data_IF_894588433171
#
_entry.id   IF_894588433171
#
_cell.length_a   1.000
_cell.length_b   1.000
_cell.length_c   1.000
_cell.angle_alpha   90.00
_cell.angle_beta   90.00
_cell.angle_gamma   90.00
#
_symmetry.space_group_name_H-M   'P 1'
#
loop_
_entity.id
_entity.type
_entity.pdbx_description
1 polymer ?
#
# COMPACT_ATOMS: atom_id res chain seq x y z
N UNK A 1 17.63 -7.44 -23.77
CA UNK A 1 17.47 -6.97 -24.91
C UNK A 1 16.59 -8.74 -25.14
N UNK A 2 17.28 -9.52 -25.00
CA UNK A 2 17.14 -11.32 -25.04
C UNK A 2 16.52 -11.45 -23.48
N UNK A 3 15.40 -12.46 -23.79
CA UNK A 3 15.10 -12.72 -22.40
C UNK A 3 15.38 -13.49 -21.19
N UNK A 4 15.21 -13.01 -20.36
CA UNK A 4 16.64 -14.49 -19.36
C UNK A 4 15.48 -15.62 -18.74
N UNK A 5 14.58 -15.59 -19.47
CA UNK A 5 13.07 -16.56 -19.41
C UNK A 5 14.42 -17.93 -19.57
N UNK A 6 14.11 -19.01 -18.54
CA UNK A 6 15.26 -20.02 -18.92
C UNK A 6 13.98 -21.70 -18.64
N UNK A 7 15.15 -22.54 -18.90
CA UNK A 7 13.61 -23.99 -18.30
C UNK A 7 13.85 -23.88 -16.73
N UNK A 8 14.38 -23.36 -16.02
CA UNK A 8 14.45 -23.12 -14.62
C UNK A 8 13.59 -22.14 -14.46
N UNK A 9 13.07 -21.17 -14.50
CA UNK A 9 12.34 -20.00 -14.46
C UNK A 9 10.93 -21.42 -14.29
N UNK A 10 10.46 -21.94 -15.60
CA UNK A 10 9.20 -22.55 -15.40
C UNK A 10 9.59 -24.03 -14.18
N UNK A 11 10.72 -24.66 -14.08
CA UNK A 11 10.65 -25.94 -12.97
C UNK A 11 10.49 -24.82 -11.33
N UNK A 12 11.43 -23.58 -11.11
CA UNK A 12 10.61 -22.65 -9.96
C UNK A 12 9.13 -22.91 -10.00
N UNK A 13 8.75 -22.52 -10.42
CA UNK A 13 7.03 -22.37 -10.86
C UNK A 13 6.56 -23.57 -10.65
N UNK A 14 6.70 -24.59 -11.32
CA UNK A 14 5.84 -25.94 -11.47
C UNK A 14 6.41 -26.33 -9.75
N UNK A 15 6.96 -25.96 -8.73
CA UNK A 15 7.39 -26.34 -8.00
C UNK A 15 5.59 -26.12 -6.92
N UNK A 16 4.71 -25.51 -7.16
CA UNK A 16 3.96 -24.65 -6.45
C UNK A 16 2.53 -25.42 -7.22
N UNK A 17 2.56 -26.22 -7.77
CA UNK A 17 1.55 -27.37 -8.33
C UNK A 17 1.53 -28.48 -7.67
N UNK A 18 -0.08 -29.11 -7.14
CA UNK A 18 -0.01 -30.04 -6.68
C UNK A 18 0.76 -31.63 -7.00
N UNK A 19 0.78 -31.80 -8.02
CA UNK A 19 1.73 -32.83 -8.25
C UNK A 19 3.15 -32.71 -8.23
N UNK A 20 3.85 -31.60 -7.23
CA UNK A 20 5.42 -30.98 -6.53
C UNK A 20 4.80 -30.85 -5.13
N UNK A 21 5.01 -29.63 -4.98
CA UNK A 21 5.28 -29.31 -3.64
C UNK A 21 3.34 -28.42 -2.89
N UNK A 22 3.10 -28.01 -4.08
CA UNK A 22 1.78 -27.34 -3.72
C UNK A 22 1.47 -26.54 -3.56
N UNK A 23 0.65 -25.06 -3.43
CA UNK A 23 0.91 -23.64 -3.46
C UNK A 23 1.27 -23.83 -1.74
N UNK A 24 2.05 -22.47 -1.94
CA UNK A 24 2.95 -22.24 -0.60
C UNK A 24 3.41 -20.58 -0.91
N UNK A 25 3.69 -19.97 0.74
CA UNK A 25 4.11 -19.00 0.28
C UNK A 25 5.64 -18.60 0.76
N UNK A 26 6.37 -19.47 0.57
CA UNK A 26 7.52 -19.46 0.44
C UNK A 26 8.29 -20.41 -0.35
N UNK A 27 8.95 -19.90 -1.38
CA UNK A 27 9.48 -18.54 -1.61
C UNK A 27 8.89 -17.91 -2.03
N UNK A 28 8.91 -16.71 -1.80
CA UNK A 28 7.96 -15.46 -2.22
C UNK A 28 8.78 -14.97 -4.19
N UNK A 29 7.71 -15.87 -4.63
CA UNK A 29 8.29 -15.65 -6.06
C UNK A 29 8.06 -14.73 -7.02
N UNK A 30 8.54 -14.04 -7.07
CA UNK A 30 8.59 -12.67 -8.00
C UNK A 30 8.61 -13.06 -9.77
N UNK A 31 7.50 -12.82 -10.19
CA UNK A 31 7.99 -12.47 -11.95
C UNK A 31 8.40 -11.22 -12.34
N UNK A 32 9.19 -10.87 -12.91
CA UNK A 32 9.89 -9.54 -13.46
C UNK A 32 9.10 -9.52 -14.99
N UNK A 33 8.23 -8.69 -14.95
CA UNK A 33 6.99 -8.20 -16.15
C UNK A 33 7.52 -7.52 -16.90
N UNK A 34 7.54 -7.61 -18.61
CA UNK A 34 7.57 -7.51 -19.78
C UNK A 34 6.69 -7.89 -20.39
N UNK A 35 5.74 -7.03 -21.31
CA UNK A 35 5.32 -7.48 -22.25
C UNK A 35 5.68 -7.99 -23.54
N UNK A 36 6.89 -8.01 -23.50
CA UNK A 36 7.90 -8.57 -24.91
C UNK A 36 8.50 -10.06 -23.97
N UNK A 37 8.07 -10.40 -22.87
CA UNK A 37 8.03 -11.74 -22.52
C UNK A 37 7.90 -12.85 -23.22
N UNK A 38 8.15 -14.23 -23.44
CA UNK A 38 7.59 -15.53 -24.27
C UNK A 38 6.15 -15.64 -23.69
N UNK A 39 6.20 -15.92 -24.80
CA UNK A 39 3.90 -16.10 -24.86
C UNK A 39 3.81 -17.32 -23.92
N UNK A 40 4.09 -18.09 -23.98
CA UNK A 40 3.94 -19.37 -23.54
C UNK A 40 4.40 -19.16 -21.92
N UNK A 41 5.48 -18.84 -21.78
CA UNK A 41 6.11 -17.92 -20.23
C UNK A 41 4.94 -17.50 -19.34
N UNK A 42 4.52 -16.21 -20.25
CA UNK A 42 3.44 -15.28 -19.70
C UNK A 42 2.34 -16.04 -19.19
N UNK A 43 1.62 -16.95 -20.36
CA UNK A 43 0.66 -18.02 -20.04
C UNK A 43 0.86 -19.28 -18.58
N UNK A 44 2.05 -19.69 -18.51
CA UNK A 44 2.57 -20.23 -17.72
C UNK A 44 2.40 -19.39 -16.15
N UNK A 45 2.90 -18.21 -15.92
CA UNK A 45 2.45 -17.76 -14.98
C UNK A 45 1.13 -17.20 -14.37
N UNK A 46 0.74 -17.02 -15.53
CA UNK A 46 -1.16 -16.79 -15.40
C UNK A 46 -1.99 -17.59 -14.80
N UNK A 47 -1.40 -18.60 -15.21
CA UNK A 47 -1.86 -20.38 -15.12
C UNK A 47 -1.73 -20.15 -13.82
N UNK A 48 -0.45 -20.29 -12.75
CA UNK A 48 0.01 -20.70 -11.60
C UNK A 48 -0.70 -19.40 -10.77
N UNK A 49 -0.84 -18.38 -10.90
CA UNK A 49 -2.03 -17.00 -10.46
C UNK A 49 -2.90 -17.81 -10.45
N UNK A 50 -3.47 -18.02 -10.95
CA UNK A 50 -5.30 -18.91 -11.25
C UNK A 50 -5.10 -20.35 -9.97
N UNK A 51 -4.35 -20.74 -10.41
CA UNK A 51 -4.60 -22.56 -9.43
C UNK A 51 -3.99 -21.97 -7.88
N UNK A 52 -3.24 -21.02 -7.72
CA UNK A 52 -2.26 -21.05 -6.46
C UNK A 52 -2.80 -19.32 -5.38
N UNK A 53 -2.62 -18.66 -6.44
CA UNK A 53 -2.86 -17.26 -5.78
C UNK A 53 -1.01 -16.84 -5.43
N UNK A 54 -0.10 -18.03 -5.47
CA UNK A 54 1.03 -17.48 -4.44
C UNK A 54 1.98 -16.66 -5.21
N UNK A 55 1.88 -16.18 -6.13
CA UNK A 55 3.45 -15.69 -7.24
C UNK A 55 2.54 -14.23 -6.97
N UNK A 56 3.43 -13.29 -7.61
CA UNK A 56 3.52 -11.60 -7.64
C UNK A 56 4.13 -11.27 -8.94
N UNK A 57 3.97 -10.51 -9.71
CA UNK A 57 4.93 -9.70 -10.73
C UNK A 57 5.26 -8.33 -10.27
N UNK A 58 6.43 -7.45 -11.19
CA UNK A 58 6.94 -6.41 -10.78
C UNK A 58 7.68 -6.32 -12.39
N UNK A 59 7.49 -5.01 -12.54
CA UNK A 59 8.10 -4.23 -13.73
C UNK A 59 9.37 -4.31 -14.25
N UNK A 60 9.50 -5.28 -14.72
CA UNK A 60 10.99 -5.34 -15.30
C UNK A 60 11.37 -4.05 -15.91
N UNK A 61 10.69 -3.20 -16.56
CA UNK A 61 10.85 -2.04 -17.13
C UNK A 61 11.62 -0.95 -16.38
N UNK A 62 10.92 -0.90 -15.70
CA UNK A 62 11.29 0.45 -14.57
C UNK A 62 12.12 -0.42 -13.74
N UNK A 63 12.16 -1.56 -13.44
CA UNK A 63 13.53 -1.95 -12.50
C UNK A 63 14.48 -1.92 -13.24
N UNK A 64 14.66 -2.61 -14.37
CA UNK A 64 15.62 -2.58 -15.31
C UNK A 64 16.28 -1.09 -15.91
N UNK A 65 15.90 -0.60 -16.13
CA UNK A 65 16.24 1.47 -16.02
C UNK A 65 16.37 1.97 -14.74
N UNK A 66 16.44 1.41 -13.46
CA UNK A 66 16.99 1.75 -12.88
C UNK A 66 18.11 1.31 -12.02
N UNK A 67 17.99 0.24 -11.81
CA UNK A 67 18.90 -1.24 -10.91
C UNK A 67 19.54 -2.00 -12.11
N UNK A 68 19.02 -2.09 -13.58
CA UNK A 68 19.98 -2.85 -14.32
C UNK A 68 19.35 -4.10 -14.71
N UNK A 69 19.73 -5.21 -14.92
CA UNK A 69 19.02 -6.41 -15.45
C UNK A 69 20.18 -7.69 -14.72
N UNK A 70 20.37 -7.29 -13.37
CA UNK A 70 20.84 -7.84 -12.54
C UNK A 70 20.59 -7.87 -11.76
N UNK A 71 19.21 -7.48 -11.49
CA UNK A 71 18.40 -6.71 -9.90
C UNK A 71 17.69 -8.00 -9.52
N UNK A 72 17.51 -8.17 -7.97
CA UNK A 72 16.38 -8.93 -7.17
C UNK A 72 15.38 -8.25 -6.15
N UNK A 73 14.58 -8.41 -5.94
CA UNK A 73 13.72 -8.13 -4.60
C UNK A 73 13.94 -8.14 -3.81
N UNK A 74 14.05 -7.44 -2.98
CA UNK A 74 14.28 -7.58 -1.48
C UNK A 74 12.78 -7.87 -0.57
N UNK A 75 12.71 -8.47 0.42
CA UNK A 75 11.89 -8.31 1.07
C UNK A 75 10.16 -8.48 -0.02
N UNK A 76 9.45 -7.26 -0.23
CA UNK A 76 8.44 -7.40 -0.97
C UNK A 76 8.49 -6.90 -2.34
N UNK A 77 9.00 -5.57 -2.35
CA UNK A 77 8.63 -5.01 -3.88
C UNK A 77 9.99 -4.35 -4.17
N UNK A 78 11.35 -4.12 -3.29
CA UNK A 78 12.22 -3.21 -2.74
C UNK A 78 13.37 -3.81 -4.15
N UNK A 79 14.04 -3.03 -5.32
CA UNK A 79 14.53 -3.82 -5.68
C UNK A 79 16.32 -3.52 -5.11
N UNK A 80 17.15 -4.41 -5.63
CA UNK A 80 18.45 -4.21 -5.54
C UNK A 80 19.39 -5.05 -6.73
N UNK A 81 20.73 -4.49 -6.98
CA UNK A 81 21.44 -4.59 -8.15
C UNK A 81 22.42 -6.38 -7.19
N UNK A 82 22.03 -7.52 -7.63
CA UNK A 82 22.46 -7.99 -6.61
C UNK A 82 23.90 -8.18 -6.01
N UNK A 83 24.60 -8.39 -5.32
CA UNK A 83 25.64 -7.80 -4.58
C UNK A 83 26.73 -6.56 -4.08
N UNK A 84 26.14 -5.67 -5.13
CA UNK A 84 26.34 -4.49 -5.11
C UNK A 84 25.48 -3.23 -4.21
N UNK A 85 24.21 -3.38 -3.58
CA UNK A 85 23.57 -2.45 -3.41
C UNK A 85 22.52 -3.07 -2.04
N UNK A 86 22.20 -2.64 -1.58
CA UNK A 86 21.72 -2.88 -0.28
C UNK A 86 20.37 -1.62 0.14
N UNK A 87 19.34 -1.86 0.99
CA UNK A 87 18.50 -0.72 1.25
C UNK A 87 19.03 -0.75 3.21
N UNK A 88 18.49 0.14 3.99
CA UNK A 88 18.32 0.69 4.86
C UNK A 88 17.01 0.46 5.21
N UNK A 89 16.35 -0.32 5.91
CA UNK A 89 15.14 -0.94 6.12
C UNK A 89 14.43 0.11 7.30
N UNK A 90 13.57 0.92 6.42
CA UNK A 90 13.02 2.09 7.27
C UNK A 90 11.49 1.53 8.33
N UNK A 91 10.62 0.59 7.50
CA UNK A 91 9.69 -0.09 7.89
C UNK A 91 8.52 1.50 7.58
N UNK A 92 7.68 2.11 7.99
CA UNK A 92 6.98 2.70 7.44
C UNK A 92 6.20 4.15 8.19
N UNK A 93 5.54 4.82 8.00
CA UNK A 93 4.98 6.15 8.76
C UNK A 93 3.38 6.31 8.53
N UNK A 94 2.78 6.63 9.04
CA UNK A 94 1.11 6.73 9.43
C UNK A 94 0.65 8.29 8.51
N UNK A 95 1.42 8.01 6.95
CA UNK A 95 1.14 9.50 6.28
C UNK A 95 -0.51 9.91 6.64
N UNK A 96 -1.64 9.12 6.73
CA UNK A 96 -2.85 9.92 7.05
C UNK A 96 -3.34 10.04 8.07
N UNK A 97 -2.41 9.80 9.29
CA UNK A 97 -2.87 10.28 10.47
C UNK A 97 -2.23 11.56 11.14
N UNK A 98 -0.93 12.10 9.69
CA UNK A 98 -0.16 13.29 10.08
C UNK A 98 -1.73 14.28 9.01
N UNK A 99 -2.68 14.03 8.08
CA UNK A 99 -3.90 14.85 7.78
C UNK A 99 -4.82 15.01 9.19
N UNK A 100 -5.08 13.92 9.95
CA UNK A 100 -5.45 14.29 11.78
C UNK A 100 -4.83 15.32 11.87
N UNK A 101 -3.45 15.38 12.44
CA UNK A 101 -2.44 16.20 13.24
C UNK A 101 -2.68 17.53 12.54
N UNK A 102 -2.40 17.89 11.07
CA UNK A 102 -2.55 19.15 10.70
C UNK A 102 -4.27 19.70 10.59
N UNK A 103 -4.97 18.65 10.84
CA UNK A 103 -6.42 19.54 11.25
C UNK A 103 -6.47 19.79 12.89
N UNK A 104 -6.28 19.12 13.48
CA UNK A 104 -6.15 19.06 14.87
C UNK A 104 -5.07 19.92 15.59
N UNK A 105 -4.25 20.79 14.77
CA UNK A 105 -3.22 21.39 15.08
C UNK A 105 -2.04 20.61 16.17
N UNK A 106 -1.62 19.47 15.69
CA UNK A 106 -0.83 18.29 15.91
C UNK A 106 -1.42 17.60 17.34
N UNK A 107 -2.29 17.87 17.43
CA UNK A 107 -3.05 16.87 18.45
C UNK A 107 -3.60 15.65 18.17
N UNK A 108 -3.20 15.07 18.81
CA UNK A 108 -3.67 13.28 18.28
C UNK A 108 -5.33 13.03 18.81
N UNK A 109 -6.20 12.66 17.82
CA UNK A 109 -7.20 12.69 17.72
C UNK A 109 -7.85 11.39 18.65
N UNK A 110 -6.80 10.46 18.96
CA UNK A 110 -7.28 9.29 20.00
C UNK A 110 -7.02 9.65 21.26
N UNK A 111 -6.29 10.38 21.51
CA UNK A 111 -5.49 10.80 23.13
C UNK A 111 -6.05 11.79 23.90
N UNK A 112 -6.02 12.89 22.56
CA UNK A 112 -5.64 14.12 23.12
C UNK A 112 -4.35 14.30 23.36
N UNK A 113 -3.48 13.94 22.95
CA UNK A 113 -1.91 14.47 23.30
C UNK A 113 -1.44 15.49 22.41
N UNK A 114 -0.51 16.45 22.56
CA UNK A 114 0.15 16.67 21.88
C UNK A 114 1.49 16.33 21.18
N UNK A 115 1.17 15.91 19.73
CA UNK A 115 2.32 15.32 19.37
C UNK A 115 3.72 16.19 18.77
N UNK A 116 2.98 17.22 17.76
CA UNK A 116 3.61 17.95 17.31
C UNK A 116 3.55 19.20 17.61
N UNK A 117 4.37 19.95 18.41
CA UNK A 117 4.90 21.30 19.35
C UNK A 117 4.07 22.07 19.04
N UNK A 118 3.50 22.70 19.58
CA UNK A 118 2.72 24.49 19.70
C UNK A 118 3.20 25.15 19.20
N UNK A 119 2.18 25.44 17.90
CA UNK A 119 2.94 26.96 16.98
C UNK A 119 3.94 25.90 15.78
N UNK A 120 4.12 25.01 15.67
CA UNK A 120 4.53 24.48 14.20
C UNK A 120 2.90 24.73 13.31
N UNK A 121 1.97 23.98 13.93
CA UNK A 121 0.86 24.22 13.01
C UNK A 121 -0.12 24.33 13.99
N UNK A 122 -0.87 25.25 13.71
CA UNK A 122 -1.79 26.19 14.19
C UNK A 122 -3.24 25.00 13.97
N UNK A 123 -4.25 24.73 15.25
CA UNK A 123 -5.48 24.10 14.19
C UNK A 123 -6.58 24.39 13.58
N UNK A 124 -7.14 23.58 12.49
CA UNK A 124 -7.72 24.19 11.71
C UNK A 124 -9.11 25.10 12.11
N UNK A 125 -9.80 26.26 11.48
CA UNK A 125 -10.89 27.38 11.82
C UNK A 125 -11.94 26.61 10.93
N UNK A 126 -13.13 26.17 11.38
CA UNK A 126 -14.14 25.77 10.58
C UNK A 126 -14.40 27.32 9.48
N UNK A 127 -14.61 27.25 8.43
CA UNK A 127 -15.17 28.92 7.59
C UNK A 127 -16.62 28.95 8.08
N UNK A 128 -17.26 29.94 7.94
CA UNK A 128 -18.58 30.64 8.18
C UNK A 128 -20.08 29.90 8.22
N UNK A 129 -19.40 28.80 6.99
CA UNK A 129 -20.67 27.73 6.86
C UNK A 129 -20.90 26.63 7.41
N UNK A 130 -19.46 26.52 8.08
CA UNK A 130 -19.09 25.23 9.23
C UNK A 130 -17.88 24.37 8.83
N UNK A 131 -17.72 24.50 7.10
CA UNK A 131 -17.15 23.22 6.63
C UNK A 131 -15.44 23.97 7.13
N UNK A 132 -15.01 22.54 6.77
CA UNK A 132 -12.88 23.22 6.38
C UNK A 132 -12.96 23.13 5.46
N UNK A 133 -11.49 24.19 4.74
CA UNK A 133 -11.41 24.66 3.88
C UNK A 133 -10.03 23.81 3.05
N UNK A 134 -10.46 23.35 2.23
CA UNK A 134 -9.41 22.34 1.59
C UNK A 134 -7.40 22.94 1.26
N UNK A 135 -7.77 24.46 0.99
CA UNK A 135 -6.17 24.79 1.04
C UNK A 135 -5.96 24.96 2.43
N UNK A 136 -6.45 25.22 3.13
CA UNK A 136 -5.92 25.85 4.67
C UNK A 136 -5.49 24.13 4.96
N UNK A 137 -6.39 23.36 4.68
CA UNK A 137 -5.94 21.43 5.36
C UNK A 137 -4.98 21.20 4.29
N UNK A 138 -4.74 21.45 3.01
CA UNK A 138 -3.23 20.77 2.47
C UNK A 138 -2.16 21.51 2.83
N UNK A 139 -1.95 23.02 3.05
CA UNK A 139 -1.17 23.99 3.76
C UNK A 139 -0.42 22.82 5.15
N UNK A 140 -1.59 22.84 5.93
CA UNK A 140 -1.27 22.59 7.21
C UNK A 140 -0.70 20.97 7.00
N UNK A 141 -1.40 20.20 6.03
CA UNK A 141 -0.87 18.90 5.93
C UNK A 141 0.36 18.55 5.04
N UNK A 142 1.01 19.65 4.71
CA UNK A 142 2.63 19.77 3.90
C UNK A 142 3.21 20.09 5.16
N UNK A 143 3.10 20.71 6.23
CA UNK A 143 3.41 21.03 7.09
C UNK A 143 3.87 19.61 8.35
N UNK A 144 2.88 18.93 8.22
CA UNK A 144 2.47 18.14 8.91
C UNK A 144 3.74 16.83 8.50
N UNK A 145 3.45 16.43 6.83
CA UNK A 145 4.17 16.07 6.33
C UNK A 145 5.77 15.86 6.42
N UNK A 146 6.11 17.23 6.75
CA UNK A 146 7.17 17.74 7.08
C UNK A 146 8.02 17.44 8.35
N UNK A 147 7.48 17.82 9.32
CA UNK A 147 7.58 17.28 10.69
C UNK A 147 7.35 15.82 10.89
N UNK A 148 6.79 14.75 10.20
CA UNK A 148 6.72 13.71 10.09
C UNK A 148 8.14 12.89 9.84
N UNK A 149 8.36 13.43 8.34
CA UNK A 149 10.01 13.24 7.57
C UNK A 149 11.39 13.71 8.62
N UNK A 150 11.00 14.56 9.07
CA UNK A 150 12.19 15.08 9.95
C UNK A 150 12.64 13.92 11.49
N UNK A 151 11.64 14.02 12.10
CA UNK A 151 11.06 12.80 13.15
C UNK A 151 11.51 11.13 12.33
N UNK A 152 10.82 10.69 10.82
CA UNK A 152 11.21 9.63 10.77
C UNK A 152 12.80 9.52 10.42
N UNK A 153 13.62 10.62 9.59
CA UNK A 153 14.59 10.20 9.27
C UNK A 153 15.82 10.35 10.53
N UNK A 154 15.71 11.07 11.58
CA UNK A 154 16.07 11.23 12.93
C UNK A 154 16.13 10.16 13.31
N UNK A 155 15.00 8.81 13.43
CA UNK A 155 14.76 7.93 14.07
C UNK A 155 15.78 7.08 13.26
N UNK A 156 15.19 6.60 11.91
CA UNK A 156 16.59 6.14 11.20
C UNK A 156 17.50 6.22 11.21
N UNK A 157 18.42 7.30 11.30
CA UNK A 157 19.90 7.61 11.01
C UNK A 157 20.15 6.92 12.89
N UNK A 158 19.69 7.07 14.10
CA UNK A 158 20.08 6.32 15.36
C UNK A 158 19.96 5.13 14.91
N UNK A 159 18.75 4.24 14.19
CA UNK A 159 18.82 2.98 14.30
C UNK A 159 20.12 2.42 12.99
N UNK A 160 19.92 2.50 12.18
CA UNK A 160 21.48 2.17 11.12
C UNK A 160 22.62 2.09 11.32
N UNK A 161 22.44 3.93 12.00
CA UNK A 161 24.12 3.80 12.79
C UNK A 161 24.16 2.56 13.93
N UNK A 162 22.98 2.20 14.94
CA UNK A 162 23.09 1.31 16.23
C UNK A 162 22.98 -0.03 15.27
N UNK A 163 22.73 -0.54 14.32
CA UNK A 163 22.69 -1.22 13.79
C UNK A 163 24.44 -1.93 12.59
N UNK A 164 24.52 -1.18 12.23
CA UNK A 164 25.72 -1.37 11.52
C UNK A 164 26.92 -1.13 12.54
N UNK A 165 27.20 -1.14 13.78
CA UNK A 165 27.76 -0.88 14.96
C UNK A 165 27.91 -2.23 16.19
N UNK A 166 26.83 -2.51 16.00
CA UNK A 166 25.96 -4.06 17.07
C UNK A 166 25.84 -5.03 16.49
N UNK A 167 25.04 -5.10 14.84
CA UNK A 167 24.43 -6.06 14.44
C UNK A 167 24.73 -6.18 12.94
N UNK A 168 26.23 -6.21 12.39
CA UNK A 168 26.27 -5.93 11.15
C UNK A 168 26.39 -7.01 10.56
N UNK A 169 25.63 -7.36 9.62
CA UNK A 169 25.52 -8.50 8.91
C UNK A 169 26.69 -9.03 7.75
N UNK A 170 27.64 -9.41 8.88
CA UNK A 170 28.97 -9.74 8.23
C UNK A 170 29.28 -10.85 6.93
N UNK A 171 28.31 -12.18 6.86
CA UNK A 171 27.95 -12.86 6.00
C UNK A 171 27.18 -12.51 5.10
N UNK A 172 26.12 -11.67 5.10
CA UNK A 172 25.97 -11.52 4.19
C UNK A 172 26.20 -9.90 3.04
N UNK A 173 27.36 -9.65 3.77
CA UNK A 173 28.01 -8.15 3.32
C UNK A 173 28.97 -8.65 2.98
N UNK A 174 29.78 -10.02 3.21
CA UNK A 174 31.06 -10.92 2.23
C UNK A 174 30.69 -10.98 1.07
N UNK A 175 28.99 -11.13 0.53
CA UNK A 175 28.97 -11.50 -0.57
C UNK A 175 28.95 -10.40 -1.66
N UNK A 176 29.14 -9.28 -0.97
CA UNK A 176 29.22 -8.30 -1.61
C UNK A 176 30.30 -7.97 -1.95
N UNK A 177 30.41 -6.56 -3.45
CA UNK A 177 31.56 -5.87 -3.57
C UNK A 177 32.02 -4.95 -2.23
N UNK A 178 33.34 -4.41 -2.61
CA UNK A 178 33.73 -3.82 -1.45
C UNK A 178 33.24 -2.55 -0.88
N UNK A 179 31.96 -1.86 -1.83
CA UNK A 179 31.77 -0.72 -1.69
C UNK A 179 30.20 -1.19 -2.48
N UNK A 180 29.42 -0.79 -1.24
CA UNK A 180 27.84 -1.33 -1.32
C UNK A 180 27.07 -0.05 -1.58
N UNK A 181 26.51 0.11 -2.56
CA UNK A 181 25.67 1.40 -3.20
C UNK A 181 24.17 1.09 -1.89
N UNK A 182 23.87 2.27 -1.14
CA UNK A 182 22.98 2.19 -0.14
C UNK A 182 21.93 3.43 -0.65
N UNK A 183 20.88 2.89 -0.39
CA UNK A 183 19.53 3.58 -0.22
C UNK A 183 19.05 3.26 1.05
N UNK A 184 17.82 4.51 1.49
CA UNK A 184 16.91 4.50 3.45
C UNK A 184 15.30 4.54 2.38
N UNK A 185 15.14 3.26 2.75
CA UNK A 185 13.66 2.71 2.24
C UNK A 185 12.86 3.16 2.97
N UNK A 186 12.38 4.58 2.56
CA UNK A 186 10.91 5.03 3.64
C UNK A 186 9.88 4.87 3.54
N UNK A 187 9.34 3.59 4.06
CA UNK A 187 7.86 3.34 3.99
C UNK A 187 6.54 4.35 4.07
N UNK A 188 6.13 4.66 3.21
CA UNK A 188 4.57 5.45 3.73
C UNK A 188 3.17 4.28 3.83
N UNK A 189 2.32 5.08 4.67
CA UNK A 189 0.98 4.37 4.59
C UNK A 189 -0.27 5.21 4.92
N UNK A 190 -1.72 4.64 4.54
CA UNK A 190 -2.58 5.23 4.04
C UNK A 190 -2.91 6.30 2.80
N UNK A 191 -1.96 6.14 2.01
CA UNK A 191 -1.94 6.79 0.78
C UNK A 191 -3.57 6.88 0.03
N UNK A 192 -4.81 5.83 -0.11
CA UNK A 192 -5.28 5.94 -0.23
C UNK A 192 -6.70 6.94 0.47
N UNK A 193 -6.53 6.49 1.91
CA UNK A 193 -7.73 7.60 2.97
C UNK A 193 -6.50 9.18 2.84
N UNK A 194 -5.60 9.40 2.73
CA UNK A 194 -4.89 10.42 2.52
C UNK A 194 -5.45 11.30 1.17
N UNK A 195 -5.84 10.80 0.25
CA UNK A 195 -6.37 11.25 -1.24
C UNK A 195 -7.58 11.76 -1.24
N UNK A 196 -8.28 10.33 -0.39
CA UNK A 196 -9.79 10.21 -0.55
C UNK A 196 -10.32 11.71 0.44
N UNK A 197 -9.56 11.44 1.54
CA UNK A 197 -9.98 12.75 2.51
C UNK A 197 -9.55 14.14 1.76
N UNK A 198 -8.23 14.61 0.43
CA UNK A 198 -7.90 15.75 0.64
C UNK A 198 -9.13 15.94 -0.74
N UNK A 199 -9.79 14.47 -1.21
CA UNK A 199 -10.58 14.65 -2.24
C UNK A 199 -12.32 15.08 -1.79
N UNK A 200 -12.56 14.86 -0.79
CA UNK A 200 -14.11 15.08 0.35
C UNK A 200 -13.51 16.43 0.50
N UNK A 201 -12.73 16.94 1.17
CA UNK A 201 -12.48 18.09 0.96
C UNK A 201 -12.62 19.30 -0.19
N UNK A 202 -12.22 18.61 -1.00
CA UNK A 202 -11.93 19.63 -2.08
C UNK A 202 -13.45 19.78 -3.32
N UNK A 203 -14.30 18.70 -3.35
CA UNK A 203 -15.19 18.17 -3.99
C UNK A 203 -16.34 18.36 -3.28
N UNK A 204 -16.33 18.22 -1.76
CA UNK A 204 -17.63 17.92 -1.19
C UNK A 204 -17.52 18.92 0.06
N UNK A 205 -18.72 18.91 0.84
CA UNK A 205 -18.85 19.68 2.43
C UNK A 205 -18.32 18.78 3.58
N UNK A 206 -17.44 19.07 4.58
CA UNK A 206 -16.81 18.67 5.18
C UNK A 206 -16.86 19.05 6.56
N UNK A 207 -17.91 18.59 7.54
CA UNK A 207 -18.24 19.35 8.78
C UNK A 207 -17.41 18.63 9.61
N UNK A 208 -16.36 19.24 10.56
CA UNK A 208 -15.74 18.60 11.72
C UNK A 208 -16.93 18.27 13.11
N UNK A 209 -16.38 17.29 13.61
CA UNK A 209 -17.42 17.01 14.45
C UNK A 209 -16.14 16.86 15.82
N UNK A 210 -16.95 17.66 17.07
CA UNK A 210 -15.95 17.87 18.13
C UNK A 210 -15.93 16.80 19.15
N UNK A 211 -14.80 16.86 19.58
CA UNK A 211 -15.39 15.46 21.02
C UNK A 211 -16.63 16.31 22.20
N UNK A 212 -16.70 17.66 22.27
CA UNK A 212 -18.20 17.78 23.11
C UNK A 212 -19.35 16.99 22.68
N UNK A 213 -19.49 17.69 21.30
CA UNK A 213 -20.43 17.06 20.02
C UNK A 213 -20.60 15.54 20.04
N UNK A 214 -19.41 14.98 20.05
CA UNK A 214 -19.33 13.63 19.41
C UNK A 214 -20.53 12.58 20.27
N UNK A 215 -20.72 12.51 21.87
CA UNK A 215 -21.74 12.01 22.24
C UNK A 215 -22.78 11.75 22.14
N UNK A 216 -22.97 13.52 21.34
CA UNK A 216 -24.73 13.57 20.86
C UNK A 216 -25.08 13.84 19.69
N UNK A 217 -24.06 13.27 18.92
CA UNK A 217 -24.38 13.84 17.31
C UNK A 217 -24.19 11.85 17.17
N UNK A 218 -25.90 11.90 16.38
CA UNK A 218 -26.19 10.18 16.30
C UNK A 218 -24.75 9.46 15.15
N UNK A 219 -24.53 8.51 15.65
CA UNK A 219 -23.34 7.91 13.94
C UNK A 219 -21.78 8.17 14.35
N UNK A 220 -21.88 9.31 15.62
CA UNK A 220 -20.62 9.59 15.89
C UNK A 220 -20.15 9.21 17.50
N UNK A 221 -21.20 8.58 18.17
CA UNK A 221 -20.78 8.35 19.53
C UNK A 221 -19.75 7.77 20.05
N UNK A 222 -18.93 6.69 19.17
CA UNK A 222 -18.02 5.68 19.18
C UNK A 222 -16.60 6.53 18.88
N UNK A 223 -16.80 7.93 18.36
CA UNK A 223 -15.52 8.62 18.35
C UNK A 223 -15.16 9.35 19.26
N UNK A 224 -16.11 9.33 20.27
CA UNK A 224 -15.80 10.21 21.69
C UNK A 224 -14.25 9.68 22.27
N UNK A 225 -13.70 10.48 22.56
CA UNK A 225 -12.48 10.32 23.84
C UNK A 225 -12.63 10.93 25.27
N UNK A 226 -12.87 9.83 25.97
CA UNK A 226 -13.03 10.00 27.41
C UNK A 226 -11.23 11.12 27.65
N UNK A 227 -11.62 12.15 28.48
CA UNK A 227 -10.67 13.00 29.21
C UNK A 227 -10.04 13.98 28.17
N UNK A 228 -10.44 13.56 27.02
CA UNK A 228 -10.55 14.28 25.63
C UNK A 228 -10.73 15.85 25.51
N UNK A 229 -9.89 16.70 25.09
CA UNK A 229 -10.25 18.22 25.10
C UNK A 229 -11.49 18.47 23.90
N UNK A 230 -12.36 19.38 24.94
CA UNK A 230 -13.83 20.14 23.92
C UNK A 230 -13.67 19.85 22.64
N UNK A 231 -12.68 21.12 22.56
CA UNK A 231 -12.06 21.40 20.92
C UNK A 231 -11.29 20.52 20.09
N UNK A 232 -11.14 19.15 20.55
CA UNK A 232 -10.38 18.15 19.80
C UNK A 232 -11.64 17.91 18.38
N UNK A 233 -11.13 17.63 17.17
CA UNK A 233 -11.94 17.49 16.42
C UNK A 233 -11.79 15.77 15.76
N UNK A 234 -12.66 15.25 16.25
CA UNK A 234 -12.87 13.31 16.25
C UNK A 234 -13.32 12.74 15.43
N UNK A 235 -14.34 13.02 14.90
CA UNK A 235 -15.00 13.01 13.24
C UNK A 235 -15.22 13.98 12.46
N UNK A 236 -15.99 13.44 11.23
CA UNK A 236 -16.03 14.15 10.29
C UNK A 236 -17.85 14.03 9.95
N UNK A 237 -18.54 15.22 9.49
CA UNK A 237 -19.77 14.56 8.56
C UNK A 237 -19.76 15.34 7.24
N UNK A 238 -19.51 14.49 6.29
CA UNK A 238 -18.86 14.81 4.73
C UNK A 238 -20.56 14.64 3.77
N UNK A 239 -20.95 15.84 3.72
CA UNK A 239 -22.00 16.10 2.69
C UNK A 239 -21.45 16.33 0.87
N UNK A 240 -22.40 15.40 0.23
CA UNK A 240 -21.79 15.72 -1.44
C UNK A 240 -21.19 14.96 -2.07
N UNK A 241 -21.44 14.10 -3.17
CA UNK A 241 -20.23 13.51 -3.71
C UNK A 241 -18.99 14.20 -4.16
N UNK A 242 -17.98 13.19 -4.01
CA UNK A 242 -16.44 13.23 -4.35
C UNK A 242 -15.79 12.09 -5.21
N UNK A 243 -14.87 12.35 -6.35
CA UNK A 243 -14.08 10.93 -6.50
C UNK A 243 -13.12 10.37 -5.47
N UNK A 244 -13.30 9.29 -5.99
CA UNK A 244 -12.29 8.62 -4.91
C UNK A 244 -10.81 7.31 -5.95
N UNK A 245 -9.96 7.43 -5.25
CA UNK A 245 -8.41 7.12 -6.03
C UNK A 245 -8.83 5.58 -5.99
N UNK A 246 -8.41 5.22 -6.94
CA UNK A 246 -8.74 3.67 -7.20
C UNK A 246 -9.65 3.14 -8.65
N UNK A 247 -9.93 4.57 -9.42
CA UNK A 247 -11.22 4.39 -10.26
C UNK A 247 -10.90 5.15 -11.42
N UNK A 248 -9.51 5.57 -11.76
CA UNK A 248 -9.12 5.92 -12.92
C UNK A 248 -9.86 7.25 -13.86
N UNK A 249 -9.76 8.23 -11.86
CA UNK A 249 -10.51 9.74 -12.26
C UNK A 249 -9.18 10.47 -11.78
N UNK A 250 -8.61 11.13 -12.15
CA UNK A 250 -7.81 12.08 -11.63
C UNK A 250 -7.51 13.06 -11.31
N UNK A 251 -8.88 13.26 -11.02
CA UNK A 251 -9.33 14.18 -9.50
C UNK A 251 -8.77 13.58 -8.65
N UNK A 252 -8.87 12.33 -7.97
CA UNK A 252 -8.47 11.92 -7.07
C UNK A 252 -7.47 11.09 -7.14
N UNK A 253 -6.68 10.82 -8.22
CA UNK A 253 -5.70 10.39 -8.38
C UNK A 253 -4.20 11.06 -8.58
N UNK A 254 -4.50 12.11 -9.08
CA UNK A 254 -3.50 13.44 -9.09
C UNK A 254 -3.28 13.92 -7.37
N UNK A 255 -4.44 13.56 -6.56
CA UNK A 255 -4.15 13.92 -4.89
C UNK A 255 -3.03 12.81 -4.51
N UNK A 256 -3.56 11.59 -4.63
CA UNK A 256 -2.40 10.38 -3.89
C UNK A 256 -0.86 10.62 -4.87
N UNK A 257 -1.18 11.12 -6.00
CA UNK A 257 0.35 11.42 -6.68
C UNK A 257 0.96 12.41 -5.91
N UNK A 258 -0.14 13.35 -5.70
CA UNK A 258 0.36 14.56 -4.65
C UNK A 258 1.37 14.24 -3.33
N UNK A 259 0.27 13.67 -3.00
CA UNK A 259 0.77 12.98 -1.31
C UNK A 259 2.14 12.54 -1.48
N UNK A 260 2.41 11.33 -2.61
CA UNK A 260 3.29 10.46 -2.59
C UNK A 260 4.76 11.28 -2.79
N UNK A 261 4.31 12.41 -3.90
CA UNK A 261 5.63 13.36 -4.46
C UNK A 261 6.08 14.26 -2.97
N UNK A 262 4.96 14.75 -2.18
CA UNK A 262 5.66 15.80 -1.26
C UNK A 262 5.92 14.91 -0.17
N UNK A 263 5.67 13.62 0.12
CA UNK A 263 6.21 12.96 1.18
C UNK A 263 8.18 12.59 0.79
N UNK A 264 8.28 12.29 -0.40
CA UNK A 264 9.44 11.97 -1.19
C UNK A 264 10.52 13.39 -1.07
N UNK A 265 9.81 14.21 -1.45
CA UNK A 265 10.22 15.74 -1.40
C UNK A 265 10.80 16.11 -0.39
N UNK A 266 9.83 15.64 0.73
CA UNK A 266 10.42 15.81 2.27
C UNK A 266 11.29 15.12 2.43
N UNK A 267 11.72 13.93 1.98
CA UNK A 267 12.76 12.89 2.88
C UNK A 267 14.35 13.45 2.13
N UNK A 268 14.02 13.54 0.44
CA UNK A 268 14.68 13.77 -0.15
C UNK A 268 15.84 15.14 0.22
N UNK A 269 15.47 16.07 1.02
CA UNK A 269 16.32 17.41 1.74
C UNK A 269 16.90 16.86 2.91
N UNK A 270 16.97 15.89 3.67
CA UNK A 270 17.27 15.01 4.94
C UNK A 270 18.59 14.92 4.90
N UNK A 271 19.45 14.81 5.81
CA UNK A 271 20.80 14.27 5.57
C UNK A 271 20.63 13.13 6.43
N UNK A 272 21.29 12.06 5.34
CA UNK A 272 21.11 10.63 6.23
C UNK A 272 22.67 10.01 6.20
N UNK A 273 21.96 8.85 7.26
CA UNK A 273 23.43 8.16 7.95
C UNK A 273 24.14 7.66 7.19
N UNK A 274 25.42 7.38 6.66
CA UNK A 274 26.34 7.13 5.79
C UNK A 274 26.20 7.29 3.81
N UNK A 275 25.33 8.59 4.66
CA UNK A 275 25.03 8.93 2.97
C UNK A 275 24.24 8.11 2.43
N UNK A 276 23.90 7.29 2.31
CA UNK A 276 22.78 6.53 1.89
C UNK A 276 21.33 7.33 1.26
N UNK A 277 20.87 6.92 0.09
CA UNK A 277 20.32 7.88 -0.95
C UNK A 277 18.55 7.77 -0.34
N UNK A 278 18.12 8.81 -0.05
CA UNK A 278 16.36 8.31 0.31
C UNK A 278 15.69 7.79 -0.81
N UNK A 279 15.27 6.88 -0.70
CA UNK A 279 13.92 6.38 -1.47
C UNK A 279 12.74 5.83 -0.60
N UNK A 280 11.93 5.61 -1.24
CA UNK A 280 10.31 5.52 -0.66
C UNK A 280 9.65 4.57 -1.37
N UNK A 281 8.86 3.80 -0.28
CA UNK A 281 7.77 2.67 -0.34
C UNK A 281 6.21 3.16 -0.49
N UNK A 282 5.48 2.36 -1.48
CA UNK A 282 4.15 2.62 -0.55
C UNK A 282 3.77 0.93 -0.36
N UNK A 283 4.01 0.62 0.77
CA UNK A 283 4.20 -1.08 1.35
C UNK A 283 3.64 -0.69 3.03
N UNK A 284 2.77 -1.85 3.22
CA UNK A 284 2.57 -1.51 4.64
C UNK A 284 2.67 -2.86 5.33
N UNK A 285 2.76 -4.13 4.61
CA UNK A 285 2.74 -5.42 5.40
C UNK A 285 1.14 -5.79 6.02
N UNK A 286 1.60 -5.74 7.74
CA UNK A 286 0.06 -5.66 8.90
C UNK A 286 0.33 -4.66 9.12
N UNK A 287 1.27 -3.35 9.03
CA UNK A 287 1.07 -1.95 9.81
C UNK A 287 -0.26 -1.10 9.39
N UNK A 288 -1.06 -1.97 8.19
CA UNK A 288 -2.50 -1.08 7.45
C UNK A 288 -3.26 -1.24 8.99
N UNK A 289 -3.49 -2.76 9.32
CA UNK A 289 -4.17 -2.95 10.90
C UNK A 289 -3.76 -2.36 11.67
N UNK A 290 -2.37 -2.20 12.30
CA UNK A 290 -2.43 -1.25 13.76
C UNK A 290 -2.13 0.37 13.53
N UNK A 291 -1.93 0.51 12.52
CA UNK A 291 -2.14 1.98 12.49
C UNK A 291 -3.82 2.35 12.20
N UNK A 292 -4.38 1.30 11.58
CA UNK A 292 -5.98 1.89 11.53
C UNK A 292 -6.86 1.62 12.88
N UNK A 293 -5.87 0.76 13.89
CA UNK A 293 -6.59 0.33 14.86
C UNK A 293 -6.17 2.07 16.08
N UNK A 294 -4.74 2.45 15.80
CA UNK A 294 -4.47 3.73 16.22
C UNK A 294 -4.32 5.14 15.59
N UNK A 295 -5.85 5.25 15.15
CA UNK A 295 -6.47 6.24 13.93
C UNK A 295 -7.77 6.43 14.16
N UNK A 296 -8.22 7.68 14.28
CA UNK A 296 -9.82 8.27 14.56
C UNK A 296 -10.18 7.98 13.07
N UNK A 297 -11.17 8.85 12.79
CA UNK A 297 -12.07 8.99 11.45
C UNK A 297 -11.36 9.91 10.61
N UNK A 298 -12.06 9.55 9.36
CA UNK A 298 -11.35 11.13 8.50
C UNK A 298 -12.93 11.31 7.44
N UNK A 299 -12.44 12.96 6.67
CA UNK A 299 -13.20 12.79 5.65
C UNK A 299 -13.49 12.41 4.64
N UNK A 300 -12.87 11.53 4.39
CA UNK A 300 -12.99 10.18 3.24
C UNK A 300 -14.48 9.71 3.80
N UNK A 301 -14.78 9.32 5.07
CA UNK A 301 -15.52 8.86 5.51
C UNK A 301 -14.78 7.09 6.16
N UNK A 302 -13.51 7.36 6.28
CA UNK A 302 -12.92 5.98 6.63
C UNK A 302 -12.99 6.29 8.07
N UNK A 303 -13.70 4.76 8.71
CA UNK A 303 -13.68 4.90 10.39
C UNK A 303 -13.08 4.74 11.53
N UNK A 304 -12.67 5.25 12.44
CA UNK A 304 -12.26 5.01 13.14
C UNK A 304 -11.67 3.75 14.07
N UNK A 305 -10.49 3.26 13.95
CA UNK A 305 -10.46 1.76 14.39
C UNK A 305 -10.23 0.74 12.74
N UNK A 306 -10.37 1.28 11.92
CA UNK A 306 -10.44 0.12 10.93
C UNK A 306 -9.42 0.06 10.23
N UNK A 307 -9.23 -1.32 9.81
CA UNK A 307 -7.58 -1.24 8.70
C UNK A 307 -7.79 -0.05 7.77
N UNK A 308 -6.52 -0.13 7.51
CA UNK A 308 -6.15 0.44 5.97
C UNK A 308 -6.31 -0.35 4.63
N UNK A 309 -6.10 0.30 3.72
CA UNK A 309 -5.73 -0.48 2.80
C UNK A 309 -4.53 -1.26 2.67
N UNK A 310 -3.76 -1.91 2.06
CA UNK A 310 -2.57 -2.73 1.91
C UNK A 310 -1.92 -1.55 0.93
N UNK A 311 -0.36 -1.50 1.34
CA UNK A 311 0.51 -0.54 0.24
C UNK A 311 -0.25 0.74 -0.43
N UNK A 312 -0.16 0.75 -1.86
CA UNK A 312 -0.67 1.64 -2.47
C UNK A 312 -2.22 1.61 -3.06
N UNK A 313 -3.14 0.30 -2.55
CA UNK A 313 -4.54 -0.06 -2.93
C UNK A 313 -4.96 1.21 -2.49
N UNK A 314 -6.61 1.18 -3.38
CA UNK A 314 -8.00 1.94 -2.95
C UNK A 314 -8.38 1.79 -1.50
N UNK A 315 -8.94 2.68 -0.91
CA UNK A 315 -9.73 1.98 -0.25
C UNK A 315 -10.58 0.73 -0.26
N UNK A 316 -10.55 0.13 0.95
CA UNK A 316 -11.73 -1.09 0.51
C UNK A 316 -13.08 -1.02 0.18
N UNK A 317 -13.08 -1.49 -1.10
CA UNK A 317 -14.59 -1.36 -1.38
C UNK A 317 -14.94 -0.09 -1.99
N UNK A 318 -13.71 0.79 -2.51
CA UNK A 318 -13.98 1.95 -3.20
C UNK A 318 -13.66 1.64 -4.80
N UNK A 319 -12.70 0.75 -5.08
CA UNK A 319 -12.56 0.87 -6.31
C UNK A 319 -13.64 -0.22 -6.83
N UNK A 320 -14.51 0.26 -7.88
CA UNK A 320 -15.86 0.08 -8.38
C UNK A 320 -15.89 0.09 -9.83
N UNK A 321 -14.72 0.69 -10.45
CA UNK A 321 -15.20 0.49 -12.11
C UNK A 321 -14.22 -0.52 -12.72
N UNK A 322 -13.63 -1.54 -11.97
CA UNK A 322 -12.99 -3.03 -12.01
C UNK A 322 -11.66 -2.81 -11.95
N UNK A 323 -10.79 -4.28 -12.05
CA UNK A 323 -9.30 -4.11 -11.70
C UNK A 323 -8.44 -3.16 -12.75
N UNK A 324 -8.91 -3.08 -14.00
CA UNK A 324 -8.17 -2.36 -14.60
C UNK A 324 -8.05 -0.72 -14.25
N UNK A 325 -9.19 -0.05 -13.92
CA UNK A 325 -9.28 1.12 -13.64
C UNK A 325 -8.45 1.42 -12.76
N UNK A 326 -8.23 0.72 -11.68
CA UNK A 326 -7.85 -0.11 -10.45
C UNK A 326 -6.02 0.33 -10.32
N UNK A 327 -5.93 -0.66 -11.34
CA UNK A 327 -4.29 -0.87 -12.05
C UNK A 327 -3.89 0.58 -12.47
N UNK A 328 -4.81 1.07 -13.02
CA UNK A 328 -4.06 2.51 -13.90
C UNK A 328 -3.93 3.72 -13.11
N UNK A 329 -5.27 4.01 -11.75
CA UNK A 329 -5.09 4.89 -10.75
C UNK A 329 -3.47 4.54 -9.96
N UNK A 330 -3.34 3.69 -9.92
CA UNK A 330 -1.77 3.00 -9.03
C UNK A 330 -0.71 3.36 -10.01
N UNK A 331 -0.87 2.76 -11.30
CA UNK A 331 -0.04 3.10 -12.41
C UNK A 331 0.50 4.54 -12.69
N UNK A 332 -0.26 5.84 -12.47
CA UNK A 332 -0.04 6.96 -12.24
C UNK A 332 0.75 7.75 -11.35
N UNK A 333 1.16 6.71 -10.10
CA UNK A 333 2.15 7.42 -9.10
C UNK A 333 3.10 6.96 -9.77
N UNK A 334 4.27 8.11 -9.97
CA UNK A 334 5.90 8.04 -10.42
C UNK A 334 6.84 7.18 -9.52
N UNK A 335 7.41 6.20 -10.10
CA UNK A 335 8.31 5.28 -9.47
C UNK A 335 9.62 6.18 -9.04
N UNK A 336 9.79 7.16 -9.95
CA UNK A 336 11.04 7.82 -9.14
C UNK A 336 10.74 8.83 -8.00
N UNK A 337 9.76 8.45 -7.53
CA UNK A 337 9.01 9.13 -6.15
C UNK A 337 9.06 8.34 -5.34
N UNK A 338 9.11 6.76 -5.63
CA UNK A 338 9.14 5.58 -5.21
C UNK A 338 9.82 4.15 -5.14
N UNK A 339 11.20 4.40 -5.23
CA UNK A 339 12.07 3.95 -5.99
C UNK A 339 12.52 2.34 -4.68
N UNK A 340 11.73 2.47 -3.71
CA UNK A 340 12.06 1.25 -3.21
C UNK A 340 10.38 0.41 -3.22
N UNK A 341 9.85 0.54 -4.03
CA UNK A 341 8.59 0.11 -4.48
C UNK A 341 7.17 0.82 -4.37
N UNK A 342 6.43 0.28 -5.18
CA UNK A 342 4.44 0.65 -5.15
C UNK A 342 3.75 -0.91 -4.88
N UNK A 343 3.44 -1.21 -4.12
CA UNK A 343 2.51 -2.14 -3.56
C UNK A 343 1.36 -2.59 -4.01
N UNK A 344 0.32 -2.96 -5.05
CA UNK A 344 -0.31 -3.29 -5.18
C UNK A 344 -1.50 -4.85 -4.93
N UNK A 345 -2.39 -5.04 -4.20
CA UNK A 345 -2.94 -6.20 -4.20
C UNK A 345 -4.63 -6.42 -4.44
N UNK A 346 -4.34 -7.09 -5.87
CA UNK A 346 -5.69 -7.60 -6.49
C UNK A 346 -6.11 -8.52 -6.49
N UNK A 347 -7.60 -8.74 -5.89
CA UNK A 347 -8.06 -9.95 -5.84
C UNK A 347 -9.27 -10.13 -6.85
N UNK A 348 -9.35 -10.78 -7.52
CA UNK A 348 -10.41 -10.98 -8.46
C UNK A 348 -11.18 -12.69 -8.92
N UNK A 349 -12.52 -12.86 -8.99
CA UNK A 349 -12.99 -13.58 -8.73
C UNK A 349 -12.92 -14.93 -10.11
N UNK A 350 -12.70 -16.15 -10.22
CA UNK A 350 -12.51 -16.56 -10.99
C UNK A 350 -13.30 -16.38 -12.64
N UNK A 351 -15.02 -16.28 -12.00
CA UNK A 351 -15.68 -15.79 -13.20
C UNK A 351 -15.49 -14.27 -13.69
N UNK A 352 -15.01 -13.77 -12.59
CA UNK A 352 -14.88 -12.33 -13.28
C UNK A 352 -13.42 -12.16 -14.05
N UNK A 353 -12.53 -13.27 -14.16
CA UNK A 353 -11.29 -13.35 -15.00
C UNK A 353 -11.96 -13.78 -16.10
N UNK A 354 -12.70 -14.84 -16.78
CA UNK A 354 -12.98 -15.70 -17.65
C UNK A 354 -14.01 -17.33 -17.44
N UNK A 355 -14.41 -17.66 -18.31
CA UNK A 355 -15.43 -18.99 -18.55
C UNK A 355 -14.83 -19.60 -17.97
N UNK A 356 -14.24 -19.75 -19.11
CA UNK A 356 -13.02 -21.35 -19.00
C UNK A 356 -11.29 -20.66 -18.68
N UNK A 357 -10.37 -22.00 -18.78
CA UNK A 357 -9.11 -22.04 -17.93
C UNK A 357 -8.17 -21.06 -19.54
N UNK A 358 -8.59 -21.23 -20.47
CA UNK A 358 -8.14 -20.34 -21.27
C UNK A 358 -8.24 -18.96 -21.50
N UNK A 359 -9.71 -18.67 -21.54
CA UNK A 359 -10.00 -17.50 -21.21
C UNK A 359 -9.09 -16.69 -20.26
N UNK A 360 -9.53 -17.48 -18.97
CA UNK A 360 -8.74 -16.69 -17.68
C UNK A 360 -7.30 -16.41 -17.92
N UNK A 361 -6.60 -17.46 -18.37
CA UNK A 361 -5.22 -17.13 -18.53
C UNK A 361 -5.03 -16.19 -19.33
N UNK A 362 -5.74 -16.14 -20.55
CA UNK A 362 -5.70 -14.93 -21.84
C UNK A 362 -6.11 -13.54 -21.32
N UNK A 363 -6.83 -13.38 -20.52
CA UNK A 363 -7.43 -11.91 -20.03
C UNK A 363 -6.74 -11.71 -18.75
N UNK A 364 -5.60 -12.85 -17.92
CA UNK A 364 -4.84 -12.34 -16.59
C UNK A 364 -3.39 -11.55 -17.49
N UNK A 365 -3.30 -12.61 -18.25
CA UNK A 365 -2.09 -11.63 -19.45
C UNK A 365 -2.49 -10.14 -20.23
N UNK A 366 -3.60 -10.42 -20.72
CA UNK A 366 -4.01 -9.02 -21.18
C UNK A 366 -4.02 -7.72 -20.30
N UNK A 367 -4.06 -8.15 -18.72
CA UNK A 367 -4.32 -7.51 -17.92
C UNK A 367 -3.46 -6.89 -17.27
N UNK A 368 -2.20 -7.77 -17.08
CA UNK A 368 -0.87 -8.23 -16.43
C UNK A 368 -0.23 -6.93 -17.74
N UNK A 369 -0.53 -7.25 -18.71
CA UNK A 369 0.52 -6.44 -20.10
C UNK A 369 -0.14 -4.93 -20.18
N UNK A 370 -1.78 -4.79 -19.92
CA UNK A 370 -1.91 -3.43 -19.70
C UNK A 370 -2.04 -2.67 -18.41
N UNK A 371 -1.91 -3.48 -17.29
CA UNK A 371 -1.22 -2.60 -15.89
C UNK A 371 -0.05 -2.09 -16.30
N UNK A 372 1.20 -2.96 -16.74
CA UNK A 372 2.43 -3.04 -16.87
C UNK A 372 2.71 -1.65 -17.96
N UNK A 373 1.64 -1.89 -18.95
CA UNK A 373 1.78 -0.65 -20.17
C UNK A 373 1.01 0.78 -19.83
N UNK A 374 0.93 1.20 -18.54
CA UNK A 374 0.07 1.91 -18.24
C UNK A 374 1.04 2.69 -16.92
N UNK A 375 1.97 1.59 -16.40
CA UNK A 375 3.13 2.28 -15.57
C UNK A 375 2.88 1.53 -13.83
N UNK A 376 2.13 0.15 -13.91
CA UNK A 376 2.18 -0.43 -12.73
C UNK A 376 3.50 -1.08 -12.37
N UNK A 377 3.96 -0.66 -11.18
CA UNK A 377 5.04 -1.18 -10.77
C UNK A 377 4.70 -2.41 -10.47
N UNK A 378 4.14 -2.59 -9.42
CA UNK A 378 3.91 -4.09 -8.99
C UNK A 378 2.44 -4.70 -8.54
N UNK A 379 2.25 -5.95 -9.00
CA UNK A 379 1.10 -6.60 -8.50
C UNK A 379 1.13 -7.68 -7.81
N UNK A 380 0.26 -7.98 -6.98
CA UNK A 380 -0.22 -9.08 -6.03
C UNK A 380 -1.09 -9.43 -6.71
N UNK A 381 -1.60 -10.48 -7.68
CA UNK A 381 -2.79 -10.98 -7.58
C UNK A 381 -3.45 -12.66 -7.43
N UNK A 382 -4.48 -12.50 -6.22
CA UNK A 382 -5.76 -13.58 -5.86
C UNK A 382 -6.51 -14.01 -6.74
N UNK A 383 -6.55 -15.21 -7.14
CA UNK A 383 -8.55 -15.50 -7.87
C UNK A 383 -8.89 -16.39 -7.21
N UNK A 384 -9.39 -15.84 -6.18
CA UNK A 384 -9.99 -16.04 -5.20
C UNK A 384 -11.71 -15.76 -5.24
N UNK A 385 -12.71 -16.50 -4.03
CA UNK A 385 -14.09 -16.24 -3.87
C UNK A 385 -13.79 -15.70 -2.51
N UNK A 386 -14.81 -14.89 -2.04
CA UNK A 386 -15.02 -14.52 -0.60
C UNK A 386 -15.92 -15.62 0.18
N UNK A 387 -16.52 -16.34 -0.59
CA UNK A 387 -17.34 -17.11 0.04
C UNK A 387 -16.42 -18.69 0.68
N UNK A 388 -15.15 -18.80 -0.57
CA UNK A 388 -14.01 -19.80 -0.03
C UNK A 388 -13.39 -19.57 1.22
N UNK A 389 -13.35 -17.99 1.11
CA UNK A 389 -12.56 -17.64 2.63
C UNK A 389 -13.15 -17.66 3.32
N UNK A 390 -14.72 -17.30 3.84
CA UNK A 390 -15.09 -17.31 4.54
C UNK A 390 -15.61 -18.79 4.95
N UNK A 391 -15.60 -19.95 4.13
CA UNK A 391 -15.79 -21.36 4.62
C UNK A 391 -14.44 -21.49 5.38
N UNK A 392 -13.11 -21.29 4.94
CA UNK A 392 -11.97 -21.60 5.28
C UNK A 392 -11.83 -20.93 6.69
N UNK A 393 -12.26 -19.84 7.41
CA UNK A 393 -12.91 -19.43 8.66
C UNK A 393 -13.06 -20.25 9.45
N UNK A 394 -14.04 -20.74 8.68
CA UNK A 394 -14.85 -21.65 9.82
C UNK A 394 -14.36 -23.28 10.14
N UNK A 395 -14.07 -23.68 8.72
CA UNK A 395 -13.55 -24.80 8.47
C UNK A 395 -11.60 -25.10 7.95
N UNK A 396 -11.39 -24.31 8.76
CA UNK A 396 -9.95 -24.34 8.27
C UNK A 396 -9.00 -25.69 7.94
N UNK A 397 -9.65 -26.80 8.89
CA UNK A 397 -8.86 -28.02 8.22
C UNK A 397 -9.08 -28.58 6.59
N UNK A 398 -10.20 -27.72 5.56
CA UNK A 398 -10.78 -27.69 4.40
C UNK A 398 -9.59 -27.26 3.89
N UNK A 399 -8.70 -26.36 4.37
CA UNK A 399 -7.84 -25.65 3.24
C UNK A 399 -6.67 -25.24 4.15
N UNK A 400 -5.91 -26.67 4.46
CA UNK A 400 -4.49 -26.34 5.04
C UNK A 400 -3.12 -25.58 4.45
N UNK A 401 -3.50 -25.69 2.64
CA UNK A 401 -2.89 -24.72 1.80
C UNK A 401 -3.06 -23.66 1.41
N UNK A 402 -4.37 -23.00 1.62
CA UNK A 402 -4.74 -22.18 1.05
C UNK A 402 -3.91 -21.17 0.90
N UNK A 403 -3.37 -20.34 -0.37
CA UNK A 403 -2.18 -19.19 0.38
C UNK A 403 -3.18 -18.11 -0.23
N UNK A 404 -2.86 -16.97 0.30
CA UNK A 404 -3.43 -15.91 -0.53
C UNK A 404 -2.35 -14.78 -0.20
N UNK A 405 -2.23 -13.75 -1.26
CA UNK A 405 -0.92 -12.78 -1.52
C UNK A 405 -1.88 -11.27 -0.37
N UNK A 406 -1.24 -10.84 0.66
CA UNK A 406 -1.65 -9.87 1.23
C UNK A 406 -1.18 -8.43 1.29
N UNK A 407 0.16 -8.06 1.22
CA UNK A 407 0.70 -6.64 1.11
C UNK A 407 2.09 -7.42 0.35
N UNK A 408 2.17 -7.26 -0.69
CA UNK A 408 3.77 -7.96 -1.07
C UNK A 408 4.77 -9.33 -0.80
N UNK A 409 3.57 -10.10 -0.26
CA UNK A 409 3.95 -11.48 0.21
C UNK A 409 2.76 -11.99 -0.08
N UNK A 410 3.02 -13.05 0.18
CA UNK A 410 1.79 -14.43 0.36
C UNK A 410 1.69 -14.98 1.97
N UNK A 411 0.63 -15.14 2.09
CA UNK A 411 0.61 -16.44 3.69
C UNK A 411 -0.46 -17.51 2.98
N UNK A 412 -0.47 -18.24 4.56
CA UNK A 412 -1.39 -19.48 4.49
C UNK A 412 -2.30 -18.59 5.02
N UNK A 413 -3.69 -18.59 4.73
CA UNK A 413 -4.77 -18.08 5.00
C UNK A 413 -5.42 -18.17 6.47
N UNK A 414 -5.25 -19.77 6.55
CA UNK A 414 -5.12 -20.05 8.08
C UNK A 414 -4.82 -19.87 9.43
N UNK A 415 -3.56 -19.59 8.42
CA UNK A 415 -2.18 -18.91 10.09
C UNK A 415 -2.69 -17.55 10.38
N UNK A 416 -3.23 -16.74 9.59
CA UNK A 416 -3.73 -15.67 9.94
C UNK A 416 -4.07 -15.41 10.99
N UNK A 417 -4.44 -14.20 11.85
CA UNK A 417 -5.80 -14.42 13.34
C UNK A 417 -6.99 -14.15 12.17
N UNK A 418 -7.69 -14.18 13.17
CA UNK A 418 -9.55 -13.28 13.18
C UNK A 418 -9.50 -12.57 12.63
N UNK A 419 -9.05 -11.68 13.09
CA UNK A 419 -8.85 -9.93 12.68
C UNK A 419 -8.53 -10.01 11.06
N UNK A 420 -7.26 -10.61 11.09
CA UNK A 420 -6.36 -10.52 9.75
C UNK A 420 -6.82 -10.94 8.55
N UNK A 421 -7.72 -12.39 8.92
CA UNK A 421 -8.60 -12.72 7.95
C UNK A 421 -9.73 -11.85 7.50
N UNK A 422 -10.46 -11.52 8.37
CA UNK A 422 -11.35 -10.43 8.28
C UNK A 422 -10.85 -9.09 7.60
N UNK A 423 -9.81 -8.53 7.70
CA UNK A 423 -9.13 -7.40 6.90
C UNK A 423 -9.11 -8.09 5.11
N UNK A 424 -8.51 -9.28 5.24
CA UNK A 424 -8.97 -9.89 3.99
C UNK A 424 -9.68 -10.19 3.03
N UNK A 425 -10.80 -10.56 3.99
CA UNK A 425 -12.52 -11.04 3.47
C UNK A 425 -13.11 -9.51 3.26
N UNK A 426 -12.48 -8.18 3.65
CA UNK A 426 -13.41 -6.98 3.60
C UNK A 426 -12.95 -5.83 2.41
N UNK A 427 -11.68 -6.82 1.54
CA UNK A 427 -11.03 -6.08 0.69
C UNK A 427 -12.29 -6.27 -0.61
N UNK A 428 -11.60 -5.31 -1.74
CA UNK A 428 -12.38 -5.52 -2.76
C UNK A 428 -12.01 -6.88 -3.47
N UNK A 429 -13.37 -7.34 -4.39
CA UNK A 429 -13.31 -8.65 -4.88
C UNK A 429 -13.66 -8.33 -6.40
N UNK A 430 -12.83 -8.22 -7.51
CA UNK A 430 -13.45 -7.90 -9.26
C UNK A 430 -14.30 -8.94 -9.35
N UNK A 431 -15.32 -8.46 -10.20
CA UNK A 431 -16.30 -9.32 -10.60
C UNK A 431 -16.53 -9.03 -11.98
N UNK A 432 -15.47 -9.07 -12.98
CA UNK A 432 -15.30 -8.57 -13.86
C UNK A 432 -15.86 -7.70 -14.62
N UNK A 433 -15.90 -7.09 -15.83
CA UNK A 433 -16.75 -6.32 -16.33
C UNK A 433 -18.14 -6.88 -16.35
N UNK A 434 -19.15 -6.60 -15.49
CA UNK A 434 -20.37 -7.18 -15.68
C UNK A 434 -20.84 -7.26 -17.22
N UNK A 435 -21.16 -8.23 -17.56
CA UNK A 435 -21.60 -8.40 -19.31
C UNK A 435 -23.35 -8.76 -19.02
N UNK A 436 -23.82 -7.14 -19.17
CA UNK A 436 -25.24 -7.13 -19.25
C UNK A 436 -25.76 -6.10 -17.44
#
# INVERSE_FOLDING_TARGET
>A
GRTFVTKTSFRLLNTLTLEHLGPGPEPNITIFWDPKLPEAYKRFCARISIDTSAIQYESDKDIREHWGDDAAIACCVSPMRVGKQMQFFAARVNSAKALLYAINGGRDEMTGMQVIDKGVIDPIKPEADGTLDYEKVKANYEKALEWLSETYIEALNIIHYMHDKYAYESIEMALHDREVYRTLGCGMSGLSIAADSLAALKYAKVYPIYNKDAKTTEGHEYEYIEGGDDDLIVGYKTVGEFPVYGNDDDRADDLAKWVVSTVMGQVKRLPVYRNAVPTQSILTITSNVEYGKNTGSFPSGHKKGTPYAPGANPENGMDSHGMLPSMFSVGKIDYDDALDGISLTNTITPDGLGRDEDERISNLVGILDAGNGHGLYHANINVLRKEQLEDAVEHPEKYPHLTVRVSGYAVNFVKLTKEQQLDVISRTFHQGSVTD
#
